data_IF_084100267077
#
_entry.id   IF_084100267077
#
_cell.length_a   1.000
_cell.length_b   1.000
_cell.length_c   1.000
_cell.angle_alpha   90.00
_cell.angle_beta   90.00
_cell.angle_gamma   90.00
#
_symmetry.space_group_name_H-M   'P 1'
#
loop_
_entity.id
_entity.type
_entity.pdbx_description
1 polymer ?
#
# COMPACT_ATOMS: atom_id res chain seq x y z
N UNK A 1 -26.94 49.20 -25.01
CA UNK A 1 -25.87 48.37 -24.28
C UNK A 1 -26.29 48.23 -23.10
N UNK A 2 -26.58 47.05 -22.04
CA UNK A 2 -26.76 46.93 -20.83
C UNK A 2 -26.78 45.59 -20.74
N UNK A 3 -25.55 45.06 -20.58
CA UNK A 3 -24.57 43.48 -20.69
C UNK A 3 -24.84 42.81 -19.16
N UNK A 4 -25.57 42.57 -19.02
CA UNK A 4 -26.02 41.78 -17.66
C UNK A 4 -24.79 40.38 -17.72
N UNK A 5 -24.22 40.55 -16.64
CA UNK A 5 -22.78 40.12 -16.85
C UNK A 5 -23.26 38.84 -15.33
N UNK A 6 -24.08 37.71 -14.79
CA UNK A 6 -24.32 36.78 -14.14
C UNK A 6 -23.04 35.92 -14.01
N UNK A 7 -22.75 36.81 -12.89
CA UNK A 7 -21.27 35.43 -12.08
C UNK A 7 -21.86 34.21 -11.33
N UNK A 8 -21.09 33.00 -12.74
CA UNK A 8 -22.12 31.86 -11.93
C UNK A 8 -21.30 31.54 -10.72
N UNK A 9 -21.05 31.64 -9.64
CA UNK A 9 -20.65 30.82 -8.14
C UNK A 9 -21.20 29.19 -8.22
N UNK A 10 -19.98 28.88 -8.90
CA UNK A 10 -19.89 27.43 -8.78
C UNK A 10 -19.18 26.72 -7.46
N UNK A 11 -20.63 26.11 -6.36
CA UNK A 11 -19.83 25.52 -4.91
C UNK A 11 -19.05 24.44 -5.00
N UNK A 12 -17.92 25.16 -4.40
CA UNK A 12 -17.29 23.92 -3.90
C UNK A 12 -17.60 23.53 -3.10
N UNK A 13 -18.07 21.96 -2.91
CA UNK A 13 -18.38 21.01 -1.95
C UNK A 13 -17.29 20.44 -2.02
N UNK A 14 -16.46 20.92 -1.35
CA UNK A 14 -15.21 20.60 -0.93
C UNK A 14 -15.42 18.57 -0.36
N UNK A 15 -14.98 17.92 -0.78
CA UNK A 15 -14.62 16.56 -0.26
C UNK A 15 -13.54 16.01 0.95
N UNK A 16 -14.86 15.98 1.81
CA UNK A 16 -13.61 15.68 3.45
C UNK A 16 -12.94 14.85 3.38
N UNK A 17 -12.27 14.80 2.76
CA UNK A 17 -10.86 13.67 3.12
C UNK A 17 -10.89 13.05 4.91
N UNK A 18 -11.49 11.93 5.08
CA UNK A 18 -11.13 11.80 5.89
C UNK A 18 -9.70 11.08 6.35
N UNK A 19 -8.77 11.89 7.07
CA UNK A 19 -7.49 11.51 7.15
C UNK A 19 -7.51 10.08 8.48
N UNK A 20 -7.62 9.38 7.97
CA UNK A 20 -7.19 8.18 9.03
C UNK A 20 -6.59 8.22 9.47
N UNK A 21 -6.40 8.27 10.71
CA UNK A 21 -5.20 8.42 12.00
C UNK A 21 -4.94 6.87 11.57
N UNK A 22 -3.18 6.79 11.25
CA UNK A 22 -2.90 4.99 10.81
C UNK A 22 -2.53 4.81 12.42
N UNK A 23 -3.32 4.04 12.70
CA UNK A 23 -2.86 2.93 14.49
C UNK A 23 -1.53 2.66 13.97
N UNK A 24 -0.98 2.80 15.16
CA UNK A 24 0.38 2.31 15.44
C UNK A 24 0.54 1.05 14.89
N UNK A 25 1.03 0.54 13.97
CA UNK A 25 1.01 -1.30 13.74
C UNK A 25 1.21 -2.00 15.58
N UNK A 26 0.59 -3.02 15.71
CA UNK A 26 1.01 -3.70 16.76
C UNK A 26 1.74 -4.65 16.86
N UNK A 27 3.46 -4.96 17.36
CA UNK A 27 4.57 -5.62 17.06
C UNK A 27 4.26 -6.88 17.10
N UNK A 28 4.67 -7.72 16.22
CA UNK A 28 4.22 -8.93 16.47
C UNK A 28 4.97 -9.45 17.35
N UNK A 29 4.34 -10.81 18.37
CA UNK A 29 4.97 -11.10 19.49
C UNK A 29 4.99 -12.17 19.14
N UNK A 30 6.73 -12.99 19.94
CA UNK A 30 6.74 -14.02 19.49
C UNK A 30 5.91 -15.24 19.72
N UNK A 31 5.65 -16.88 18.65
CA UNK A 31 5.23 -17.53 18.44
C UNK A 31 3.95 -17.38 18.16
N UNK A 32 3.28 -16.06 17.55
CA UNK A 32 1.79 -15.71 17.21
C UNK A 32 2.14 -16.35 15.83
N UNK A 33 0.82 -16.01 15.19
CA UNK A 33 0.57 -16.88 13.79
C UNK A 33 1.40 -15.26 13.15
N UNK A 34 2.18 -15.73 11.61
CA UNK A 34 2.26 -14.45 10.86
C UNK A 34 1.22 -14.37 10.11
N UNK A 35 0.59 -12.71 10.09
CA UNK A 35 -0.23 -12.15 9.37
C UNK A 35 -0.57 -12.98 7.94
N UNK A 36 -1.20 -13.15 7.13
CA UNK A 36 -1.46 -13.20 5.56
C UNK A 36 -1.07 -12.10 4.97
N UNK A 37 -0.24 -12.54 3.34
CA UNK A 37 -0.21 -11.16 3.13
C UNK A 37 0.58 -11.59 1.39
N UNK A 38 -0.04 -11.00 0.67
CA UNK A 38 0.56 -11.04 -0.63
C UNK A 38 0.96 -10.04 -1.43
N UNK A 39 2.01 -10.47 -1.90
CA UNK A 39 3.14 -9.11 -2.48
C UNK A 39 3.55 -9.01 -4.08
N UNK A 40 3.62 -8.51 -4.75
CA UNK A 40 4.29 -8.48 -6.16
C UNK A 40 5.76 -8.72 -6.22
N UNK A 41 5.76 -9.89 -6.52
CA UNK A 41 7.54 -10.28 -6.72
C UNK A 41 8.16 -9.88 -7.95
N UNK A 42 9.45 -9.54 -7.12
CA UNK A 42 10.35 -9.20 -8.72
C UNK A 42 11.48 -10.15 -8.81
N UNK A 43 12.38 -10.18 -9.80
CA UNK A 43 13.07 -11.29 -10.12
C UNK A 43 14.65 -9.86 -10.98
N UNK A 44 15.73 -10.37 -11.26
CA UNK A 44 16.10 -10.46 -12.42
C UNK A 44 15.60 -9.73 -13.83
N UNK A 45 14.69 -10.24 -14.02
CA UNK A 45 13.20 -9.63 -15.20
C UNK A 45 12.38 -8.74 -15.12
N UNK A 46 12.54 -8.36 -14.01
CA UNK A 46 11.63 -7.14 -13.80
C UNK A 46 10.40 -7.94 -12.77
N UNK A 47 9.35 -6.76 -12.43
CA UNK A 47 8.19 -7.79 -11.74
C UNK A 47 7.46 -8.37 -12.51
N UNK A 48 7.10 -9.68 -11.39
CA UNK A 48 6.50 -10.74 -12.28
C UNK A 48 5.09 -10.91 -11.94
N UNK A 49 4.16 -10.91 -13.23
CA UNK A 49 3.01 -10.63 -12.90
C UNK A 49 1.94 -11.97 -12.13
N UNK A 50 2.81 -12.93 -11.46
CA UNK A 50 2.20 -13.94 -10.21
C UNK A 50 2.79 -13.23 -8.94
N UNK A 51 1.84 -12.71 -8.34
CA UNK A 51 2.05 -12.39 -6.84
C UNK A 51 2.42 -13.74 -5.93
N UNK A 52 3.18 -13.36 -4.84
CA UNK A 52 3.36 -14.31 -4.26
C UNK A 52 2.74 -14.04 -2.93
N UNK A 53 2.20 -15.34 -2.22
CA UNK A 53 1.52 -15.38 -1.35
C UNK A 53 2.16 -15.67 -0.10
N UNK A 54 2.04 -15.52 1.06
CA UNK A 54 2.42 -16.38 2.80
C UNK A 54 1.84 -18.14 2.44
N UNK A 55 1.11 -18.08 1.81
CA UNK A 55 -0.06 -19.25 1.67
C UNK A 55 0.88 -20.26 1.03
N UNK A 56 1.96 -19.79 0.03
CA UNK A 56 2.29 -20.65 -0.71
C UNK A 56 3.56 -21.70 -0.49
N UNK A 57 3.90 -20.87 0.91
CA UNK A 57 5.40 -21.56 2.00
C UNK A 57 4.51 -22.23 2.85
N UNK A 58 3.70 -22.43 2.67
CA UNK A 58 3.02 -23.73 4.15
C UNK A 58 4.01 -24.59 4.27
N UNK A 59 3.95 -25.11 5.55
CA UNK A 59 4.91 -26.11 6.01
C UNK A 59 6.32 -26.31 5.34
N UNK A 60 6.59 -24.87 5.15
CA UNK A 60 8.10 -24.58 4.90
C UNK A 60 8.52 -23.51 6.32
N UNK A 61 9.94 -23.74 6.89
CA UNK A 61 10.68 -22.78 7.39
C UNK A 61 11.00 -21.77 6.36
N UNK A 62 10.77 -20.26 6.77
CA UNK A 62 10.51 -19.18 5.74
C UNK A 62 11.37 -18.09 6.90
N UNK A 63 12.04 -17.40 6.49
CA UNK A 63 12.61 -16.16 6.91
C UNK A 63 12.55 -14.73 6.53
N UNK A 64 11.88 -14.06 7.13
CA UNK A 64 11.09 -12.64 6.18
C UNK A 64 11.66 -11.75 6.33
N UNK A 65 13.09 -11.08 5.56
CA UNK A 65 13.60 -9.60 6.06
C UNK A 65 13.05 -8.67 5.39
N UNK A 66 13.16 -7.28 6.16
CA UNK A 66 12.25 -5.99 5.56
C UNK A 66 13.36 -4.95 5.33
N UNK A 67 13.63 -4.42 4.65
CA UNK A 67 14.09 -3.51 4.20
C UNK A 67 13.48 -2.06 3.77
N UNK A 68 14.04 -0.82 4.45
CA UNK A 68 13.49 0.34 4.03
C UNK A 68 14.08 1.06 3.11
N UNK A 69 14.94 0.41 2.03
CA UNK A 69 14.70 0.68 0.99
C UNK A 69 15.68 -0.62 0.27
N UNK A 70 15.37 -0.56 -1.17
CA UNK A 70 15.72 -1.36 -2.13
C UNK A 70 16.92 -1.40 -2.49
N UNK A 71 17.48 -2.83 -2.75
CA UNK A 71 19.11 -2.71 -2.56
C UNK A 71 19.28 -2.68 -4.14
N UNK A 72 19.39 -1.58 -4.49
CA UNK A 72 19.42 -1.98 -6.23
C UNK A 72 20.49 -1.06 -6.91
N UNK A 73 21.66 -1.77 -7.58
CA UNK A 73 22.83 -1.33 -7.78
C UNK A 73 23.61 -2.03 -6.83
N UNK A 74 24.91 -2.50 -8.11
CA UNK A 74 25.89 -3.29 -7.41
C UNK A 74 26.93 -3.31 -9.14
#
# INVERSE_FOLDING_TARGET
>A
MRSTLVWAAALAVGVASASGAQDKPTPLAIGAAAPEFTLSAATKDGVSPKAVSLLDFRGQTVVLAFFYKARTGG
#
